data_IF_363780401775
#
_entry.id   IF_363780401775
#
_cell.length_a   1.000
_cell.length_b   1.000
_cell.length_c   1.000
_cell.angle_alpha   90.00
_cell.angle_beta   90.00
_cell.angle_gamma   90.00
#
_symmetry.space_group_name_H-M   'P 1'
#
loop_
_entity.id
_entity.type
_entity.pdbx_description
1 polymer ?
#
# COMPACT_ATOMS: atom_id res chain seq x y z
N UNK A 1 -1.58 9.59 -16.92
CA UNK A 1 -1.71 11.40 -16.80
C UNK A 1 -1.73 11.45 -18.24
N UNK A 2 -2.81 12.17 -18.62
CA UNK A 2 -3.29 12.67 -19.82
C UNK A 2 -2.26 14.25 -19.99
N UNK A 3 -2.04 14.18 -20.97
CA UNK A 3 -0.86 15.60 -21.75
C UNK A 3 -2.05 16.24 -22.09
N UNK A 4 -2.09 17.83 -21.84
CA UNK A 4 -2.47 18.93 -22.10
C UNK A 4 -1.70 19.50 -22.94
N UNK A 5 -1.67 20.80 -23.91
CA UNK A 5 -1.01 21.64 -23.99
C UNK A 5 -1.92 23.16 -24.46
N UNK A 6 -1.54 24.17 -24.24
CA UNK A 6 -2.23 25.49 -24.20
C UNK A 6 -1.54 26.82 -23.88
N UNK A 7 -1.64 27.85 -24.27
CA UNK A 7 -0.82 29.16 -24.45
C UNK A 7 -0.42 29.15 -23.33
N UNK A 8 -0.26 29.16 -22.24
CA UNK A 8 -0.61 29.40 -20.90
C UNK A 8 -0.45 27.99 -20.38
N UNK A 9 0.26 27.82 -18.48
CA UNK A 9 -0.31 27.20 -17.84
C UNK A 9 -1.57 27.39 -17.14
N UNK A 10 -2.12 28.40 -17.22
CA UNK A 10 -3.64 28.69 -16.27
C UNK A 10 -5.10 28.16 -17.66
N UNK A 11 -4.75 28.32 -18.38
CA UNK A 11 -5.86 28.12 -19.65
C UNK A 11 -5.87 26.32 -20.13
N UNK A 12 -4.32 25.98 -20.11
CA UNK A 12 -4.30 24.41 -19.45
C UNK A 12 -4.84 24.10 -18.87
N UNK A 13 -4.89 24.47 -17.60
CA UNK A 13 -5.30 23.50 -15.90
C UNK A 13 -6.76 23.94 -16.16
N UNK A 14 -7.40 24.89 -17.07
CA UNK A 14 -8.93 25.23 -16.78
C UNK A 14 -9.34 24.23 -18.13
N UNK A 15 -8.40 23.78 -19.03
CA UNK A 15 -8.90 23.04 -20.15
C UNK A 15 -8.86 21.32 -19.26
N UNK A 16 -7.81 21.01 -18.38
CA UNK A 16 -7.85 19.76 -17.87
C UNK A 16 -8.49 19.42 -16.87
N UNK A 17 -9.34 20.29 -16.21
CA UNK A 17 -10.14 20.79 -14.69
C UNK A 17 -11.47 20.53 -15.66
N UNK A 18 -11.81 20.84 -16.47
CA UNK A 18 -12.82 20.77 -17.41
C UNK A 18 -13.18 19.66 -17.77
N UNK A 19 -12.41 18.94 -18.52
CA UNK A 19 -12.47 17.50 -19.27
C UNK A 19 -12.66 16.44 -18.02
N UNK A 20 -11.87 16.81 -16.64
CA UNK A 20 -11.88 15.57 -15.76
C UNK A 20 -13.22 16.21 -14.39
N UNK A 21 -13.90 17.39 -15.10
CA UNK A 21 -14.62 17.49 -14.33
C UNK A 21 -14.52 17.73 -13.06
N UNK A 22 -13.19 18.42 -12.08
CA UNK A 22 -12.78 19.08 -11.16
C UNK A 22 -12.75 20.20 -11.33
N UNK A 23 -12.01 20.93 -9.83
CA UNK A 23 -11.49 22.19 -9.82
C UNK A 23 -10.52 22.02 -9.77
N UNK A 24 -9.57 23.35 -10.38
CA UNK A 24 -7.88 23.20 -10.75
C UNK A 24 -7.22 22.98 -9.81
N UNK A 25 -7.37 23.23 -8.26
CA UNK A 25 -6.52 23.30 -7.32
C UNK A 25 -6.47 21.75 -6.44
N UNK A 26 -7.52 21.05 -7.49
CA UNK A 26 -7.62 19.14 -7.74
C UNK A 26 -6.81 18.47 -8.33
N UNK A 27 -6.11 19.42 -9.32
CA UNK A 27 -5.14 18.85 -10.49
C UNK A 27 -3.61 18.68 -9.54
N UNK A 28 -3.04 17.53 -10.06
CA UNK A 28 -1.53 17.68 -9.75
C UNK A 28 -1.08 17.84 -11.72
N UNK A 29 0.04 18.37 -11.95
CA UNK A 29 0.71 18.41 -13.06
C UNK A 29 2.20 18.47 -12.71
N UNK A 30 2.76 18.14 -13.80
CA UNK A 30 4.01 18.31 -14.22
C UNK A 30 4.17 18.88 -15.56
N UNK A 31 5.02 20.20 -15.82
CA UNK A 31 5.41 20.64 -16.89
C UNK A 31 6.41 19.94 -17.66
N UNK A 32 6.50 19.29 -19.03
CA UNK A 32 6.92 18.61 -19.70
C UNK A 32 7.60 19.45 -21.23
N UNK A 33 7.18 20.35 -21.15
CA UNK A 33 7.55 21.47 -22.15
C UNK A 33 7.23 22.65 -22.34
N UNK A 34 8.04 23.79 -22.54
CA UNK A 34 7.35 25.21 -22.64
C UNK A 34 7.90 25.47 -24.12
N UNK A 35 7.58 26.53 -25.00
CA UNK A 35 7.94 26.76 -25.97
C UNK A 35 7.18 28.74 -25.83
N UNK A 36 9.00 29.25 -25.94
CA UNK A 36 8.67 30.68 -26.11
C UNK A 36 8.14 30.85 -27.78
N UNK A 37 7.37 32.10 -27.45
CA UNK A 37 7.04 32.59 -28.74
C UNK A 37 7.47 34.06 -29.26
N UNK A 38 7.62 33.91 -30.19
CA UNK A 38 8.46 35.45 -30.61
C UNK A 38 7.10 36.68 -30.07
N UNK A 39 7.61 37.97 -29.28
CA UNK A 39 6.78 38.96 -28.64
C UNK A 39 5.67 38.67 -28.31
N UNK A 40 5.62 37.39 -27.43
CA UNK A 40 4.85 37.07 -26.83
C UNK A 40 3.17 36.32 -27.51
N UNK A 41 3.75 35.78 -28.95
CA UNK A 41 3.39 35.36 -29.80
C UNK A 41 3.60 34.06 -30.46
N UNK A 42 2.99 32.75 -30.24
CA UNK A 42 3.18 31.27 -30.21
C UNK A 42 3.85 30.15 -29.38
N UNK A 43 3.90 31.03 -28.00
CA UNK A 43 4.08 30.45 -26.59
C UNK A 43 3.25 29.40 -26.61
N UNK A 44 3.90 28.20 -26.42
CA UNK A 44 2.96 26.96 -25.87
C UNK A 44 3.48 26.10 -24.56
N UNK A 45 2.99 25.98 -23.51
CA UNK A 45 3.38 24.61 -22.37
C UNK A 45 2.33 23.52 -22.38
N UNK A 46 3.28 22.22 -22.29
CA UNK A 46 2.75 21.16 -22.70
C UNK A 46 2.69 20.44 -20.97
N UNK A 47 1.86 20.05 -20.54
CA UNK A 47 2.07 19.68 -19.15
C UNK A 47 1.39 18.01 -19.38
N UNK A 48 1.64 17.15 -18.68
CA UNK A 48 0.80 16.11 -18.08
C UNK A 48 0.32 16.49 -16.49
N UNK A 49 -0.72 16.11 -16.66
CA UNK A 49 -2.33 16.52 -15.65
C UNK A 49 -2.82 15.20 -14.95
N UNK A 50 -3.11 15.41 -13.78
CA UNK A 50 -3.87 13.89 -13.19
C UNK A 50 -4.87 15.21 -12.05
N UNK A 51 -5.88 14.14 -11.96
CA UNK A 51 -6.57 14.36 -10.49
C UNK A 51 -6.42 12.83 -9.42
N UNK A 52 -6.53 13.35 -8.23
CA UNK A 52 -7.13 12.10 -7.56
C UNK A 52 -7.92 10.79 -8.15
N UNK A 53 -8.99 11.04 -8.86
CA UNK A 53 -10.23 10.15 -9.53
C UNK A 53 -9.21 9.33 -10.47
N UNK A 54 -8.02 9.85 -11.45
CA UNK A 54 -7.61 9.35 -11.96
C UNK A 54 -6.42 8.20 -11.85
N UNK A 55 -6.11 8.46 -10.14
CA UNK A 55 -5.31 7.58 -9.53
C UNK A 55 -5.46 6.34 -9.15
N UNK A 56 -7.27 6.68 -8.68
CA UNK A 56 -7.96 5.56 -8.13
C UNK A 56 -8.46 4.92 -9.42
N UNK A 57 -9.12 4.97 -10.58
CA UNK A 57 -9.27 4.40 -11.81
C UNK A 57 -7.90 3.62 -12.26
N UNK A 58 -7.07 4.06 -12.30
CA UNK A 58 -5.24 3.49 -12.59
C UNK A 58 -5.22 2.40 -11.71
N UNK A 59 -5.24 2.15 -10.23
CA UNK A 59 -5.20 1.51 -9.21
C UNK A 59 -6.19 0.23 -9.36
N UNK A 60 -7.31 0.88 -10.09
CA UNK A 60 -8.55 -0.71 -10.70
C UNK A 60 -8.09 -1.70 -11.36
N UNK A 61 -7.83 -0.68 -12.54
CA UNK A 61 -7.74 -1.31 -13.81
C UNK A 61 -6.26 -1.40 -13.53
N UNK A 62 -5.00 -1.63 -13.38
CA UNK A 62 -3.98 -2.16 -13.08
C UNK A 62 -4.09 -3.15 -12.27
N UNK A 63 -5.09 -3.52 -11.13
CA UNK A 63 -5.01 -4.71 -10.67
C UNK A 63 -6.15 -5.55 -11.24
N UNK A 64 -7.03 -5.37 -11.79
CA UNK A 64 -7.95 -6.21 -12.03
C UNK A 64 -7.23 -6.85 -13.63
N UNK A 65 -6.84 -6.02 -14.16
CA UNK A 65 -5.61 -6.41 -15.68
C UNK A 65 -5.00 -7.51 -14.88
N UNK A 66 -4.33 -7.43 -13.95
CA UNK A 66 -3.12 -7.94 -13.54
C UNK A 66 -3.98 -9.04 -12.83
N UNK A 67 -4.57 -9.28 -12.38
CA UNK A 67 -5.69 -10.29 -12.00
C UNK A 67 -6.28 -11.35 -12.78
N UNK A 68 -6.49 -11.16 -14.10
CA UNK A 68 -7.37 -11.86 -14.77
C UNK A 68 -6.72 -12.51 -15.10
N UNK A 69 -5.71 -12.33 -15.50
CA UNK A 69 -4.68 -13.68 -15.54
C UNK A 69 -4.73 -15.09 -15.12
N UNK A 70 -4.84 -14.74 -13.67
CA UNK A 70 -5.09 -15.87 -12.70
C UNK A 70 -6.38 -16.14 -12.29
N UNK A 71 -7.66 -15.03 -12.08
CA UNK A 71 -8.76 -15.14 -12.09
C UNK A 71 -9.55 -14.12 -12.47
N UNK A 72 -10.10 -14.55 -13.51
CA UNK A 72 -10.58 -13.92 -14.74
C UNK A 72 -12.20 -12.60 -13.67
N UNK A 73 -12.37 -13.67 -12.71
CA UNK A 73 -13.76 -12.71 -11.37
C UNK A 73 -13.08 -12.16 -10.79
N UNK A 74 -12.04 -11.71 -10.63
CA UNK A 74 -11.18 -10.95 -9.81
C UNK A 74 -12.17 -9.11 -9.83
N UNK A 75 -12.23 -8.98 -9.01
CA UNK A 75 -13.35 -7.35 -8.63
C UNK A 75 -12.15 -6.40 -7.77
N UNK A 76 -12.04 -5.31 -7.96
CA UNK A 76 -11.19 -4.66 -7.03
C UNK A 76 -11.58 -3.16 -6.77
N UNK A 77 -12.45 -2.97 -5.21
CA UNK A 77 -12.42 -1.57 -5.15
C UNK A 77 -11.52 -0.84 -4.67
N UNK A 78 -11.82 0.26 -4.96
CA UNK A 78 -10.48 1.36 -4.39
C UNK A 78 -10.97 2.52 -3.86
N UNK A 79 -10.62 2.87 -2.56
CA UNK A 79 -11.07 4.03 -2.39
C UNK A 79 -9.93 5.24 -1.04
N UNK A 80 -10.04 5.87 -0.54
CA UNK A 80 -9.03 6.69 -0.28
C UNK A 80 -9.72 6.95 1.16
N UNK A 81 -8.60 6.53 2.38
CA UNK A 81 -9.18 6.62 3.82
C UNK A 81 -8.14 7.46 4.24
N UNK A 82 -8.08 8.87 4.44
CA UNK A 82 -7.33 9.64 5.15
C UNK A 82 -6.16 9.46 3.70
N UNK A 83 -4.90 9.60 4.51
CA UNK A 83 -4.02 9.79 3.41
C UNK A 83 -3.33 7.94 2.72
N UNK A 84 -4.23 7.07 3.02
CA UNK A 84 -4.36 5.67 2.12
C UNK A 84 -4.86 5.15 1.22
N UNK A 85 -4.74 4.88 -0.25
CA UNK A 85 -5.38 4.54 -0.75
C UNK A 85 -5.44 3.18 -0.54
N UNK A 86 -7.22 2.40 -0.19
CA UNK A 86 -7.34 1.02 -0.30
C UNK A 86 -7.47 0.47 -1.39
N UNK A 87 -7.35 -0.69 -1.27
CA UNK A 87 -7.31 -1.59 -2.92
C UNK A 87 -7.65 -2.93 -1.80
N UNK A 88 -9.39 -2.76 -2.08
CA UNK A 88 -9.90 -4.44 -1.49
C UNK A 88 -10.14 -5.25 -2.76
N UNK A 89 -9.91 -6.43 -2.94
CA UNK A 89 -9.78 -7.35 -3.63
C UNK A 89 -10.97 -8.56 -3.63
N UNK A 90 -11.55 -8.66 -4.25
CA UNK A 90 -12.46 -9.75 -4.15
C UNK A 90 -12.28 -11.33 -5.15
N UNK A 91 -11.97 -12.09 -5.07
CA UNK A 91 -11.56 -12.78 -5.75
C UNK A 91 -11.57 -14.67 -5.40
N UNK A 92 -12.44 -15.33 -6.31
CA UNK A 92 -12.25 -16.60 -5.92
C UNK A 92 -11.39 -17.44 -5.56
N UNK A 93 -9.91 -17.22 -6.58
CA UNK A 93 -9.08 -17.65 -6.05
C UNK A 93 -7.92 -16.87 -5.14
N UNK A 94 -8.46 -16.94 -3.66
CA UNK A 94 -8.32 -16.14 -2.93
C UNK A 94 -7.03 -16.91 -2.63
N UNK A 95 -6.55 -18.07 -2.33
CA UNK A 95 -5.73 -19.05 -1.26
C UNK A 95 -4.24 -18.55 -2.20
N UNK A 96 -4.00 -18.51 -3.68
CA UNK A 96 -2.75 -18.70 -4.41
C UNK A 96 -2.87 -17.64 -4.41
N UNK A 97 -3.23 -16.26 -4.25
CA UNK A 97 -3.24 -14.54 -4.36
C UNK A 97 -3.01 -14.43 -3.03
N UNK A 98 -3.42 -14.69 -2.33
CA UNK A 98 -2.82 -14.55 -0.45
C UNK A 98 -1.22 -14.71 -0.31
N UNK A 99 -0.85 -16.67 -0.49
CA UNK A 99 -0.19 -17.55 -0.83
C UNK A 99 0.14 -17.99 0.65
N UNK A 100 1.67 -18.69 1.50
CA UNK A 100 1.47 -19.01 2.47
C UNK A 100 2.01 -17.80 3.30
N UNK A 101 1.13 -17.28 4.28
CA UNK A 101 1.68 -16.46 5.11
C UNK A 101 1.32 -15.24 4.47
N UNK A 102 0.69 -14.86 3.26
CA UNK A 102 0.52 -13.69 2.64
C UNK A 102 1.52 -12.98 1.88
N UNK A 103 2.52 -14.28 1.59
CA UNK A 103 3.66 -13.56 1.13
C UNK A 103 3.27 -13.10 -0.30
N UNK A 104 2.66 -13.46 -1.00
CA UNK A 104 2.14 -13.51 -2.55
C UNK A 104 1.30 -12.00 -2.29
N UNK A 105 -0.16 -11.85 -1.18
CA UNK A 105 -0.34 -10.56 -1.04
C UNK A 105 0.69 -9.27 -0.79
N UNK A 106 1.53 -9.38 -0.27
CA UNK A 106 2.46 -8.44 0.05
C UNK A 106 3.56 -8.47 -1.04
N UNK A 107 3.74 -9.34 -2.28
CA UNK A 107 4.65 -9.09 -3.30
C UNK A 107 3.39 -8.68 -4.31
N UNK A 108 2.53 -8.35 -4.31
CA UNK A 108 1.24 -8.21 -4.95
C UNK A 108 1.16 -6.33 -4.57
N UNK A 109 1.02 -5.87 -3.42
CA UNK A 109 1.02 -5.17 -2.73
C UNK A 109 2.11 -3.93 -3.50
N UNK A 110 3.14 -4.44 -3.31
CA UNK A 110 4.55 -4.05 -3.41
C UNK A 110 4.56 -3.48 -5.02
N UNK A 111 4.15 -4.45 -5.88
CA UNK A 111 4.27 -3.97 -7.50
C UNK A 111 3.12 -3.32 -7.86
N UNK A 112 1.77 -3.21 -7.25
CA UNK A 112 0.84 -2.61 -7.62
C UNK A 112 1.33 -0.99 -6.31
N UNK A 113 2.04 -0.44 -5.69
CA UNK A 113 2.46 -0.04 -5.02
C UNK A 113 3.33 0.83 -5.95
N UNK A 114 4.52 -0.04 -6.46
CA UNK A 114 5.58 0.55 -7.87
C UNK A 114 4.94 1.07 -8.75
N UNK A 115 3.80 0.57 -9.31
CA UNK A 115 3.29 0.80 -10.56
C UNK A 115 2.31 2.63 -10.55
N UNK A 116 1.40 2.53 -9.81
CA UNK A 116 1.10 4.03 -9.32
C UNK A 116 1.69 5.07 -8.78
N UNK A 117 2.82 4.80 -7.85
CA UNK A 117 3.93 5.55 -7.75
C UNK A 117 4.92 6.34 -9.34
N UNK A 118 5.44 4.78 -9.95
CA UNK A 118 6.15 5.48 -11.04
C UNK A 118 5.04 6.01 -11.68
N UNK A 119 3.46 5.67 -12.16
CA UNK A 119 2.88 6.52 -13.37
C UNK A 119 2.25 7.95 -12.77
N UNK A 120 2.77 7.89 -11.91
CA UNK A 120 1.66 9.37 -11.45
C UNK A 120 3.13 10.14 -10.64
N UNK A 121 4.19 9.71 -10.64
CA UNK A 121 5.80 10.54 -10.34
C UNK A 121 5.42 11.21 -8.79
N UNK A 122 4.65 10.25 -8.32
CA UNK A 122 3.83 10.63 -6.60
C UNK A 122 4.38 9.41 -6.03
N UNK A 123 4.65 9.42 -4.61
CA UNK A 123 4.62 9.14 -3.85
C UNK A 123 3.02 8.35 -3.07
N UNK A 124 2.31 7.63 -2.94
CA UNK A 124 1.14 6.92 -2.22
C UNK A 124 1.41 6.22 -1.46
N UNK A 125 0.46 5.87 -0.34
CA UNK A 125 0.38 4.80 0.46
C UNK A 125 -0.36 4.04 -0.12
N UNK A 126 -0.22 2.73 -0.39
CA UNK A 126 -0.90 1.93 -0.80
C UNK A 126 -1.32 0.65 -0.03
N UNK A 127 -2.61 0.18 0.62
CA UNK A 127 -2.70 -1.09 0.75
C UNK A 127 -3.87 -1.62 0.12
N UNK A 128 -3.30 -3.37 -0.29
CA UNK A 128 -3.98 -3.86 -0.86
C UNK A 128 -4.26 -4.94 -0.17
N UNK A 129 -5.53 -5.32 0.16
CA UNK A 129 -6.13 -6.68 0.36
C UNK A 129 -6.48 -7.42 -0.07
N UNK A 130 -7.67 -8.89 0.23
CA UNK A 130 -7.87 -9.82 -0.11
C UNK A 130 -8.71 -10.65 0.49
N UNK A 131 -10.41 -10.63 0.54
CA UNK A 131 -11.40 -11.00 1.13
C UNK A 131 -11.07 -10.77 2.66
N UNK A 132 -10.91 -10.02 2.90
CA UNK A 132 -10.43 -9.10 4.68
C UNK A 132 -9.60 -10.22 5.24
N UNK A 133 -8.37 -10.76 4.45
CA UNK A 133 -7.27 -11.80 5.00
C UNK A 133 -6.55 -11.44 5.86
N UNK A 134 -6.22 -9.89 5.90
CA UNK A 134 -5.50 -9.11 6.90
C UNK A 134 -6.14 -9.22 8.35
N UNK A 135 -7.23 -8.90 8.30
CA UNK A 135 -7.97 -8.97 9.60
C UNK A 135 -8.20 -10.13 9.72
N UNK A 136 -8.50 -11.48 9.68
CA UNK A 136 -8.30 -12.40 9.80
C UNK A 136 -7.19 -13.09 10.08
N UNK A 137 -6.04 -12.87 9.59
CA UNK A 137 -4.56 -13.56 10.15
C UNK A 137 -4.03 -12.25 11.33
N UNK A 138 -4.39 -11.63 11.15
CA UNK A 138 -3.53 -10.48 12.63
C UNK A 138 -4.69 -10.93 13.52
N UNK A 139 -5.77 -11.50 13.79
CA UNK A 139 -6.42 -12.20 15.03
C UNK A 139 -5.35 -13.72 15.26
N UNK A 140 -5.22 -14.17 14.67
CA UNK A 140 -4.58 -15.62 14.25
C UNK A 140 -3.48 -15.41 14.51
N UNK A 141 -2.85 -14.43 14.37
CA UNK A 141 -1.26 -13.92 15.10
C UNK A 141 -0.96 -13.52 16.26
N UNK A 142 -2.22 -12.77 17.06
CA UNK A 142 -2.28 -12.10 18.50
C UNK A 142 -2.73 -13.71 19.48
N UNK A 143 -3.34 -14.39 18.98
CA UNK A 143 -3.96 -15.95 19.42
C UNK A 143 -2.77 -16.27 19.77
N UNK A 144 -1.55 -16.52 18.68
CA UNK A 144 -0.27 -17.41 18.49
C UNK A 144 0.67 -16.55 19.72
N UNK A 145 0.62 -15.47 19.38
CA UNK A 145 1.33 -14.30 19.72
C UNK A 145 1.53 -14.85 21.79
N UNK A 146 -0.03 -14.72 22.24
CA UNK A 146 -0.35 -15.14 23.43
C UNK A 146 0.12 -16.19 24.16
N UNK A 147 -0.19 -17.72 23.40
CA UNK A 147 -0.69 -18.46 23.70
C UNK A 147 1.71 -19.17 23.65
N UNK A 148 2.09 -18.51 23.30
CA UNK A 148 3.96 -18.58 23.04
C UNK A 148 4.50 -17.67 24.32
N UNK A 149 3.64 -16.48 24.46
CA UNK A 149 4.26 -15.36 25.41
C UNK A 149 3.92 -16.48 26.90
N UNK A 150 2.64 -16.72 27.29
CA UNK A 150 2.43 -17.51 28.45
C UNK A 150 3.20 -18.78 29.10
N UNK A 151 3.77 -19.53 27.02
CA UNK A 151 4.89 -20.54 27.59
C UNK A 151 6.35 -20.11 28.13
N UNK A 152 6.83 -19.14 27.44
CA UNK A 152 8.05 -18.52 27.59
C UNK A 152 7.76 -17.86 28.89
N UNK A 153 7.36 -17.47 29.46
CA UNK A 153 6.38 -16.76 31.33
C UNK A 153 7.03 -17.58 31.82
N UNK A 154 5.92 -19.25 31.78
CA UNK A 154 6.11 -20.57 32.73
C UNK A 154 7.54 -20.83 32.73
N UNK A 155 8.14 -21.15 31.66
CA UNK A 155 9.27 -21.80 30.86
C UNK A 155 10.60 -20.87 31.27
N UNK A 156 10.79 -19.59 31.38
CA UNK A 156 11.67 -18.93 30.67
C UNK A 156 12.47 -18.92 30.01
N UNK A 157 12.22 -19.67 28.68
CA UNK A 157 12.86 -20.56 27.43
C UNK A 157 12.27 -19.33 26.51
N UNK A 158 13.13 -18.68 26.17
CA UNK A 158 12.91 -17.56 25.17
C UNK A 158 12.37 -18.33 23.63
N UNK A 159 11.13 -17.99 22.82
CA UNK A 159 10.63 -18.57 21.72
C UNK A 159 11.30 -17.39 20.24
N UNK A 160 11.54 -17.84 19.20
CA UNK A 160 11.73 -17.32 18.05
C UNK A 160 11.07 -17.84 17.06
N UNK A 161 10.06 -16.85 16.21
CA UNK A 161 9.01 -17.06 15.45
C UNK A 161 9.33 -17.03 13.95
N UNK A 162 8.63 -17.99 13.28
CA UNK A 162 9.26 -17.93 12.07
C UNK A 162 8.84 -16.53 11.67
N UNK A 163 9.76 -16.20 10.39
CA UNK A 163 9.52 -15.41 9.47
C UNK A 163 8.39 -14.70 9.41
N UNK A 164 7.76 -12.86 9.27
CA UNK A 164 6.37 -12.57 8.97
C UNK A 164 6.73 -11.52 8.68
N UNK A 165 5.88 -10.57 7.87
CA UNK A 165 5.86 -9.46 7.56
C UNK A 165 5.98 -8.29 8.85
N UNK A 166 6.27 -7.36 8.64
CA UNK A 166 6.41 -6.08 9.45
C UNK A 166 5.04 -5.73 9.92
N UNK A 167 3.99 -5.99 9.65
CA UNK A 167 2.76 -5.65 9.86
C UNK A 167 2.41 -6.19 11.04
N UNK A 168 2.23 -7.88 11.10
CA UNK A 168 1.97 -8.78 11.70
C UNK A 168 3.61 -9.35 12.87
N UNK A 169 4.75 -8.74 12.47
CA UNK A 169 5.76 -8.23 13.80
C UNK A 169 5.29 -7.40 14.64
N UNK A 170 4.79 -6.52 14.14
CA UNK A 170 3.92 -4.96 14.82
C UNK A 170 2.65 -5.84 15.61
N UNK A 171 2.01 -6.38 14.99
CA UNK A 171 0.66 -6.63 15.94
C UNK A 171 1.58 -7.84 16.72
N UNK A 172 2.31 -8.77 16.65
CA UNK A 172 2.88 -9.31 18.13
C UNK A 172 3.29 -8.38 19.21
N UNK A 173 4.50 -7.44 18.62
CA UNK A 173 4.66 -6.39 19.24
C UNK A 173 3.80 -5.99 20.17
N UNK A 174 2.98 -5.24 19.75
CA UNK A 174 1.78 -4.17 20.30
C UNK A 174 0.88 -5.14 21.23
N UNK A 175 0.33 -6.67 20.70
CA UNK A 175 0.16 -7.63 21.80
C UNK A 175 0.62 -8.02 22.78
N UNK A 176 2.03 -8.16 22.73
CA UNK A 176 2.76 -8.45 23.94
C UNK A 176 3.21 -7.35 25.20
N UNK A 177 2.77 -6.13 24.16
CA UNK A 177 3.71 -4.90 24.93
C UNK A 177 2.89 -4.74 26.46
N UNK A 178 2.16 -5.13 26.60
CA UNK A 178 1.15 -5.16 28.13
C UNK A 178 1.72 -6.20 28.72
N UNK A 179 2.06 -7.54 28.76
CA UNK A 179 2.07 -8.40 29.32
C UNK A 179 3.53 -8.56 30.03
N UNK A 180 3.03 -8.94 31.48
CA UNK A 180 4.24 -8.77 32.60
C UNK A 180 5.11 -9.70 32.05
N UNK A 181 6.65 -9.57 32.30
CA UNK A 181 7.93 -10.30 32.51
C UNK A 181 8.09 -10.91 30.92
N UNK A 182 7.62 -10.19 29.70
CA UNK A 182 7.82 -10.61 28.53
C UNK A 182 8.01 -9.44 27.73
N UNK A 183 9.52 -9.49 26.88
CA UNK A 183 9.39 -8.56 25.55
C UNK A 183 9.71 -9.61 24.46
N UNK A 184 9.70 -8.80 23.36
CA UNK A 184 9.66 -8.72 22.36
C UNK A 184 10.69 -8.10 21.40
N UNK A 185 11.75 -8.45 20.29
CA UNK A 185 12.48 -8.07 19.88
C UNK A 185 12.81 -8.14 18.23
N UNK A 186 13.24 -7.94 17.21
CA UNK A 186 13.05 -8.42 16.21
C UNK A 186 14.61 -8.63 15.78
N UNK A 187 14.95 -9.81 14.99
CA UNK A 187 16.46 -10.50 15.16
C UNK A 187 16.44 -10.34 13.47
N UNK A 188 17.64 -10.40 12.73
CA UNK A 188 18.24 -10.86 11.23
C UNK A 188 17.51 -9.50 10.66
N UNK A 189 17.38 -9.68 9.24
CA UNK A 189 17.95 -8.91 8.31
C UNK A 189 16.52 -9.34 7.18
N UNK A 190 15.87 -7.91 6.76
CA UNK A 190 15.02 -8.57 4.99
C UNK A 190 14.51 -9.29 5.71
N UNK A 191 14.37 -10.77 4.48
CA UNK A 191 13.38 -11.51 4.37
C UNK A 191 13.27 -12.89 5.25
N UNK A 192 14.48 -12.53 5.97
CA UNK A 192 14.77 -13.42 7.49
C UNK A 192 15.00 -13.32 8.15
N UNK A 193 14.21 -12.18 8.46
CA UNK A 193 13.77 -11.03 9.92
C UNK A 193 13.16 -11.70 10.91
N UNK A 194 12.98 -12.05 11.98
CA UNK A 194 12.18 -13.01 12.74
C UNK A 194 12.05 -12.42 14.22
N UNK A 195 10.95 -12.77 14.73
CA UNK A 195 10.54 -11.90 16.15
C UNK A 195 11.25 -13.29 17.03
N UNK A 196 11.69 -12.57 18.20
CA UNK A 196 12.41 -13.09 19.13
C UNK A 196 11.30 -12.69 20.57
N UNK A 197 10.43 -13.83 21.60
CA UNK A 197 10.09 -13.66 22.40
C UNK A 197 10.27 -14.45 23.63
N UNK A 198 10.98 -13.44 24.36
CA UNK A 198 11.64 -13.63 25.75
C UNK A 198 11.25 -13.25 27.30
N UNK A 199 11.66 -13.94 28.05
CA UNK A 199 11.19 -13.43 29.36
C UNK A 199 12.31 -12.55 29.91
N UNK A 200 11.66 -11.61 30.68
CA UNK A 200 12.44 -9.91 31.09
C UNK A 200 11.87 -9.99 32.54
N UNK A 201 12.82 -10.28 33.68
CA UNK A 201 12.53 -9.50 35.16
C UNK A 201 12.57 -7.74 35.41
N UNK A 202 12.60 -7.24 34.26
CA UNK A 202 12.76 -5.51 34.48
C UNK A 202 11.39 -4.99 34.06
N UNK A 203 10.30 -5.81 33.81
CA UNK A 203 8.85 -5.77 33.32
C UNK A 203 7.87 -5.75 34.81
N UNK A 204 8.53 -5.87 35.87
CA UNK A 204 7.51 -5.74 37.16
C UNK A 204 7.15 -4.16 37.49
#
# INVERSE_FOLDING_TARGET
MKRYSAKNLEELLQEAATDKGVSVDQLTYYVVEEKQGFLGFGSEVTAEVYSQQDVLNFLKEYVETFLHHYDEKAKATVSREREAIQVAIDATNNAILIGKGGQTLQAINTVVKGAVNSKFKHRFYVMVDINNYKKERYEKVRQMARRIAKNVQRTKIAAVLDSMPNDERKVVHQTLSKMQNIKTESEGDGRNRRLRIYYDQSTE
#
